data_IF_009545319486
#
_entry.id   IF_009545319486
#
_cell.length_a   1.000
_cell.length_b   1.000
_cell.length_c   1.000
_cell.angle_alpha   90.00
_cell.angle_beta   90.00
_cell.angle_gamma   90.00
#
_symmetry.space_group_name_H-M   'P 1'
#
loop_
_entity.id
_entity.type
_entity.pdbx_description
1 polymer ?
#
# COMPACT_ATOMS: atom_id res chain seq x y z
N UNK A 1 -14.40 100.25 -1.01
CA UNK A 1 -15.66 99.01 -1.19
C UNK A 1 -15.39 97.79 -0.94
N UNK A 2 -14.08 97.17 -1.82
CA UNK A 2 -14.17 96.13 -1.44
C UNK A 2 -13.41 95.46 -0.20
N UNK A 3 -12.76 96.66 0.58
CA UNK A 3 -12.35 96.28 1.86
C UNK A 3 -13.27 96.15 2.90
N UNK A 4 -14.66 97.59 2.81
CA UNK A 4 -15.19 97.31 3.85
C UNK A 4 -16.58 96.12 3.59
N UNK A 5 -16.83 95.26 2.34
CA UNK A 5 -17.41 94.02 2.19
C UNK A 5 -16.43 93.25 2.73
N UNK A 6 -15.12 92.81 3.02
CA UNK A 6 -14.57 91.57 3.31
C UNK A 6 -14.43 92.14 4.93
N UNK A 7 -14.39 93.88 5.57
CA UNK A 7 -14.41 93.57 7.04
C UNK A 7 -15.67 93.29 7.65
N UNK A 8 -17.23 93.04 6.61
CA UNK A 8 -18.25 92.71 7.17
C UNK A 8 -18.39 91.50 7.09
N UNK A 9 -17.71 90.55 6.19
CA UNK A 9 -18.03 89.16 5.83
C UNK A 9 -17.03 88.81 6.83
N UNK A 10 -16.41 89.20 7.84
CA UNK A 10 -14.92 88.48 8.78
C UNK A 10 -16.19 88.74 10.54
N UNK A 11 -17.13 89.35 10.01
CA UNK A 11 -17.89 89.66 11.53
C UNK A 11 -19.49 88.94 11.39
N UNK A 12 -19.31 88.27 10.20
CA UNK A 12 -20.99 87.28 10.01
C UNK A 12 -20.76 85.84 10.46
N UNK A 13 -21.57 85.36 10.44
CA UNK A 13 -22.26 84.00 11.37
C UNK A 13 -21.13 82.72 10.03
N UNK A 14 -20.74 83.36 9.23
CA UNK A 14 -19.74 82.50 8.63
C UNK A 14 -17.93 83.24 8.34
N UNK A 15 -18.02 84.30 9.21
CA UNK A 15 -16.66 84.59 9.46
C UNK A 15 -15.67 83.96 10.81
N UNK A 16 -15.13 83.20 10.24
CA UNK A 16 -13.98 82.45 11.54
C UNK A 16 -13.62 83.33 12.65
N UNK A 17 -13.85 82.95 13.33
CA UNK A 17 -13.11 83.84 14.65
C UNK A 17 -11.84 83.28 14.94
N UNK A 18 -10.96 84.36 15.65
CA UNK A 18 -9.92 83.91 15.93
C UNK A 18 -9.43 83.14 17.35
N UNK A 19 -10.33 82.84 17.88
CA UNK A 19 -10.93 81.90 18.83
C UNK A 19 -11.15 80.23 18.43
N UNK A 20 -11.62 80.59 17.35
CA UNK A 20 -11.51 79.17 16.43
C UNK A 20 -10.50 78.62 16.48
N UNK A 21 -9.16 78.98 16.08
CA UNK A 21 -7.76 78.31 16.50
C UNK A 21 -7.22 77.36 17.58
N UNK A 22 -7.95 78.19 18.91
CA UNK A 22 -8.15 77.45 20.00
C UNK A 22 -8.63 76.54 20.85
N UNK A 23 -9.94 75.99 19.89
CA UNK A 23 -10.43 75.17 20.46
C UNK A 23 -10.07 73.76 19.97
N UNK A 24 -9.51 72.84 20.41
CA UNK A 24 -8.64 71.67 19.90
C UNK A 24 -9.94 71.11 19.79
N UNK A 25 -9.90 71.06 18.36
CA UNK A 25 -10.91 69.84 17.78
C UNK A 25 -10.83 68.73 18.10
N UNK A 26 -11.80 68.19 18.67
CA UNK A 26 -12.10 66.78 19.20
C UNK A 26 -11.07 66.02 18.37
N UNK A 27 -10.11 65.84 19.58
CA UNK A 27 -9.53 64.37 18.11
C UNK A 27 -10.84 63.39 18.02
N UNK A 28 -10.79 63.20 16.47
CA UNK A 28 -11.88 62.56 15.74
C UNK A 28 -11.53 60.99 16.62
N UNK A 29 -12.95 60.56 17.01
CA UNK A 29 -13.42 59.32 17.39
C UNK A 29 -12.42 58.56 16.85
N UNK A 30 -11.80 58.29 16.75
CA UNK A 30 -10.78 57.01 15.60
C UNK A 30 -11.54 56.08 16.38
N UNK A 31 -12.32 55.00 15.32
CA UNK A 31 -12.53 54.22 15.62
C UNK A 31 -11.51 53.30 16.08
N UNK A 32 -11.48 52.36 17.01
CA UNK A 32 -10.04 51.49 16.97
C UNK A 32 -10.06 50.33 15.71
N UNK A 33 -9.18 50.11 15.06
CA UNK A 33 -8.97 49.61 14.14
C UNK A 33 -9.42 48.04 14.30
N UNK A 34 -10.21 47.73 13.55
CA UNK A 34 -10.72 46.44 14.03
C UNK A 34 -9.41 45.19 12.97
N UNK A 35 -8.48 44.67 13.83
CA UNK A 35 -7.80 43.55 13.61
C UNK A 35 -8.22 41.79 13.27
N UNK A 36 -8.46 41.51 12.46
CA UNK A 36 -8.89 40.08 12.27
C UNK A 36 -7.42 39.30 12.24
N UNK A 37 -7.11 38.10 12.95
CA UNK A 37 -5.39 37.32 12.29
C UNK A 37 -6.05 36.43 12.73
N UNK A 38 -5.77 35.40 11.66
CA UNK A 38 -5.66 33.47 12.03
C UNK A 38 -4.28 33.28 11.25
N UNK A 39 -4.66 32.20 11.40
CA UNK A 39 -3.29 31.14 10.99
C UNK A 39 -3.82 29.74 10.30
N UNK A 40 -3.81 29.49 9.41
CA UNK A 40 -3.94 28.54 8.14
C UNK A 40 -2.92 27.41 8.50
N UNK A 41 -2.74 26.13 9.07
CA UNK A 41 -2.14 25.27 9.32
C UNK A 41 -2.22 24.48 7.59
N UNK A 42 -0.85 23.85 7.23
CA UNK A 42 -1.21 23.49 6.13
C UNK A 42 -2.24 22.51 6.15
N UNK A 43 -2.45 21.82 5.05
CA UNK A 43 -3.63 20.86 4.88
C UNK A 43 -3.74 19.51 5.21
N UNK A 44 -2.40 19.01 5.27
CA UNK A 44 -2.33 17.73 5.46
C UNK A 44 -1.70 17.64 6.95
N UNK A 45 -1.80 18.52 7.81
CA UNK A 45 -1.80 18.76 9.09
C UNK A 45 -3.63 17.81 9.70
N UNK A 46 -4.40 18.81 9.16
CA UNK A 46 -6.33 18.27 9.32
C UNK A 46 -6.49 19.23 10.27
N UNK A 47 -5.43 20.33 10.73
CA UNK A 47 -5.99 21.33 11.91
C UNK A 47 -6.79 22.56 11.22
N UNK A 48 -8.01 22.77 12.10
CA UNK A 48 -8.52 23.88 11.80
C UNK A 48 -7.43 25.08 11.78
N UNK A 49 -7.97 26.28 11.32
CA UNK A 49 -7.40 27.65 11.26
C UNK A 49 -7.91 27.72 12.69
N UNK A 50 -7.03 28.96 13.00
CA UNK A 50 -6.66 29.40 14.67
C UNK A 50 -6.95 30.80 14.24
N UNK A 51 -7.73 31.34 14.98
CA UNK A 51 -8.47 32.60 15.17
C UNK A 51 -7.59 33.64 16.54
N UNK A 52 -6.49 34.37 15.87
CA UNK A 52 -5.54 34.51 16.93
C UNK A 52 -6.45 35.95 17.67
N UNK A 53 -7.05 36.62 17.49
CA UNK A 53 -8.02 37.91 17.41
C UNK A 53 -9.57 37.57 18.27
N UNK A 54 -9.59 36.16 18.37
CA UNK A 54 -10.52 35.99 19.27
C UNK A 54 -10.69 35.97 20.63
N UNK A 55 -11.92 36.23 21.04
CA UNK A 55 -12.20 36.59 22.35
C UNK A 55 -11.61 35.51 23.61
N UNK A 56 -11.56 34.02 23.43
CA UNK A 56 -11.38 32.73 23.66
C UNK A 56 -9.78 32.77 23.76
N UNK A 57 -8.86 33.22 22.91
CA UNK A 57 -7.63 33.15 22.62
C UNK A 57 -6.69 34.22 23.08
N UNK A 58 -7.52 35.79 23.66
CA UNK A 58 -6.88 36.62 24.10
C UNK A 58 -5.90 36.61 25.63
N UNK A 59 -5.93 35.80 26.48
CA UNK A 59 -5.41 34.79 27.44
C UNK A 59 -3.71 34.35 26.91
N UNK A 60 -4.05 33.50 25.71
CA UNK A 60 -2.94 32.32 25.39
C UNK A 60 -1.76 33.37 24.81
N UNK A 61 -0.32 33.01 25.57
CA UNK A 61 0.93 33.70 25.65
C UNK A 61 1.37 33.54 24.37
N UNK A 62 1.03 31.74 23.92
CA UNK A 62 2.33 31.36 23.01
C UNK A 62 1.48 30.51 22.14
N UNK A 63 1.01 30.56 20.62
CA UNK A 63 0.72 29.72 19.81
C UNK A 63 1.26 28.32 19.22
N UNK A 64 0.71 27.11 19.68
CA UNK A 64 1.71 26.25 18.89
C UNK A 64 0.77 25.57 18.16
N UNK A 65 2.10 25.94 16.37
CA UNK A 65 1.33 25.95 14.81
C UNK A 65 2.35 25.02 14.02
N UNK A 66 1.82 24.30 13.46
CA UNK A 66 2.75 23.15 12.54
C UNK A 66 3.69 24.20 11.49
N UNK A 67 4.79 24.03 11.52
CA UNK A 67 6.02 24.50 10.57
C UNK A 67 5.33 24.46 9.03
N UNK A 68 5.31 25.85 8.27
CA UNK A 68 4.69 25.95 6.88
C UNK A 68 3.14 26.41 6.72
N UNK A 69 3.02 26.84 8.32
CA UNK A 69 1.64 27.19 8.46
C UNK A 69 1.32 28.74 7.87
N UNK A 70 0.26 29.36 6.99
CA UNK A 70 0.18 30.84 6.74
C UNK A 70 -0.51 31.27 7.89
N UNK A 71 0.29 32.55 8.07
CA UNK A 71 -0.44 33.52 8.91
C UNK A 71 -1.05 34.22 7.73
N UNK A 72 -2.32 34.76 8.36
CA UNK A 72 -3.04 35.64 7.42
C UNK A 72 -3.64 36.93 8.27
N UNK A 73 -3.08 38.40 8.26
CA UNK A 73 -3.74 39.02 9.24
C UNK A 73 -4.55 40.59 8.31
N UNK A 74 -5.55 40.81 8.74
CA UNK A 74 -6.59 42.07 8.19
C UNK A 74 -6.79 42.88 9.07
N UNK A 75 -6.06 44.33 8.76
CA UNK A 75 -6.48 45.42 9.49
C UNK A 75 -7.76 46.01 8.83
N UNK A 76 -8.72 46.65 9.47
CA UNK A 76 -9.55 47.31 8.94
C UNK A 76 -9.57 49.02 9.48
N UNK A 77 -10.32 49.35 8.97
CA UNK A 77 -10.26 51.31 9.78
C UNK A 77 -9.13 51.60 10.09
N UNK A 78 -7.76 51.31 9.73
CA UNK A 78 -6.81 52.01 9.74
C UNK A 78 -5.95 53.14 9.23
N UNK A 79 -4.55 53.85 9.71
CA UNK A 79 -3.98 55.06 9.03
C UNK A 79 -4.20 54.46 7.52
N UNK A 80 -3.30 53.29 6.99
CA UNK A 80 -2.59 52.64 5.88
C UNK A 80 -1.22 52.48 6.53
N UNK A 81 -0.54 53.05 7.46
CA UNK A 81 0.52 53.02 7.55
C UNK A 81 1.34 51.54 8.77
N UNK A 82 0.15 50.66 8.58
CA UNK A 82 0.74 49.49 9.22
C UNK A 82 1.76 48.91 8.67
N UNK A 83 2.49 47.89 9.60
CA UNK A 83 3.50 47.49 9.15
C UNK A 83 3.35 46.10 10.28
N UNK A 84 4.11 44.85 9.21
CA UNK A 84 4.06 43.87 10.03
C UNK A 84 5.38 42.99 10.34
N UNK A 85 6.03 42.92 11.47
CA UNK A 85 7.24 42.15 11.60
C UNK A 85 7.03 40.90 12.40
N UNK A 86 7.94 39.82 11.68
CA UNK A 86 7.94 38.48 12.46
C UNK A 86 9.56 38.68 12.89
N UNK A 87 9.80 38.48 13.99
CA UNK A 87 10.68 38.68 14.39
C UNK A 87 11.21 36.63 15.19
N UNK A 88 12.45 36.10 14.53
CA UNK A 88 12.72 34.78 15.46
C UNK A 88 13.74 34.55 16.61
N UNK A 89 13.84 33.39 17.34
CA UNK A 89 14.47 33.83 18.37
C UNK A 89 15.86 34.38 18.44
N UNK A 90 16.54 34.29 17.37
CA UNK A 90 17.52 35.11 17.83
C UNK A 90 17.68 36.45 16.47
N UNK A 91 16.53 37.22 17.35
CA UNK A 91 16.56 38.09 16.76
C UNK A 91 16.15 39.18 15.36
N UNK A 92 16.39 37.74 14.72
CA UNK A 92 15.92 38.76 12.85
C UNK A 92 14.40 39.04 12.55
N UNK A 93 14.31 40.58 12.70
CA UNK A 93 13.21 40.71 12.12
C UNK A 93 13.15 40.52 10.20
N UNK A 94 11.78 40.00 10.29
CA UNK A 94 11.55 39.77 8.62
C UNK A 94 10.60 40.90 8.84
N UNK A 95 10.43 41.85 7.51
CA UNK A 95 9.07 42.71 7.02
C UNK A 95 8.25 41.75 6.66
N UNK A 96 7.02 41.65 6.66
CA UNK A 96 5.99 40.77 6.02
C UNK A 96 5.20 41.98 5.20
N UNK A 97 5.70 42.50 3.90
CA UNK A 97 4.89 43.58 3.27
C UNK A 97 3.33 43.25 2.77
N UNK A 98 2.62 44.28 3.36
CA UNK A 98 1.22 44.17 2.70
C UNK A 98 1.03 43.30 1.26
N UNK A 99 -0.18 42.41 1.04
CA UNK A 99 -0.69 41.95 -0.55
C UNK A 99 -1.03 42.91 -0.79
N UNK A 100 -0.62 43.34 -2.39
CA UNK A 100 -1.31 44.13 -3.15
C UNK A 100 -3.05 43.75 -3.21
N UNK A 101 -3.87 45.17 -3.51
CA UNK A 101 -5.23 44.62 -4.06
C UNK A 101 -5.42 44.33 -5.14
N UNK A 102 -6.00 42.78 -4.90
CA UNK A 102 -6.59 42.05 -6.39
C UNK A 102 -7.70 42.38 -6.74
N UNK A 103 -8.18 43.32 -7.47
CA UNK A 103 -9.43 43.45 -8.01
C UNK A 103 -9.72 44.99 -8.53
N UNK A 104 -10.40 45.50 -9.42
CA UNK A 104 -10.76 46.91 -9.84
C UNK A 104 -11.12 47.48 -8.72
N UNK A 105 -10.30 48.83 -8.10
CA UNK A 105 -10.65 49.39 -7.20
C UNK A 105 -11.99 49.91 -8.01
N UNK A 106 -13.51 50.17 -7.02
CA UNK A 106 -14.47 50.46 -7.00
C UNK A 106 -14.11 51.98 -6.85
N UNK A 107 -14.52 52.91 -8.07
CA UNK A 107 -14.56 54.51 -7.81
C UNK A 107 -15.92 54.84 -7.16
N UNK A 108 -15.78 55.20 -6.09
CA UNK A 108 -16.58 56.06 -4.92
C UNK A 108 -16.42 55.64 -3.66
N UNK A 109 -16.78 56.59 -3.18
CA UNK A 109 -16.70 57.22 -1.38
C UNK A 109 -16.44 56.02 -0.27
N UNK A 110 -15.67 56.72 0.72
CA UNK A 110 -15.63 56.22 2.00
C UNK A 110 -15.78 54.49 2.16
N UNK A 111 -14.93 53.92 1.37
CA UNK A 111 -14.71 52.49 2.12
C UNK A 111 -13.72 52.10 2.87
N UNK A 112 -14.13 51.86 4.38
CA UNK A 112 -13.08 51.38 5.32
C UNK A 112 -11.20 51.03 4.79
N UNK A 113 -10.11 51.56 4.64
CA UNK A 113 -9.09 51.07 4.16
C UNK A 113 -8.56 49.74 4.71
N UNK A 114 -8.55 49.23 4.13
CA UNK A 114 -8.67 47.55 4.53
C UNK A 114 -7.04 47.09 4.01
N UNK A 115 -6.30 46.71 4.73
CA UNK A 115 -4.88 45.97 4.46
C UNK A 115 -4.87 44.63 4.57
N UNK A 116 -4.35 43.39 4.12
CA UNK A 116 -4.47 42.56 4.37
C UNK A 116 -2.07 41.81 4.38
N UNK A 117 -1.88 41.29 4.89
CA UNK A 117 -0.56 40.57 5.16
C UNK A 117 -1.06 39.44 5.03
N UNK A 118 0.07 38.60 4.62
CA UNK A 118 0.38 37.28 4.39
C UNK A 118 1.49 36.60 4.49
N UNK A 119 1.88 35.41 5.74
CA UNK A 119 3.45 35.10 6.02
C UNK A 119 3.66 33.26 5.91
N UNK A 120 4.33 33.35 5.89
CA UNK A 120 4.64 31.77 6.28
C UNK A 120 5.61 31.67 7.54
N UNK A 121 4.98 30.42 8.43
CA UNK A 121 5.51 30.34 9.97
C UNK A 121 6.46 29.33 10.07
N UNK A 122 7.64 29.28 9.58
CA UNK A 122 8.47 28.50 9.41
C UNK A 122 9.72 28.32 11.03
N UNK A 123 9.55 28.75 11.41
CA UNK A 123 10.61 28.54 12.79
C UNK A 123 9.70 29.58 13.98
N UNK A 124 10.29 29.58 15.29
CA UNK A 124 9.60 29.88 16.67
C UNK A 124 9.91 31.71 16.67
N UNK A 125 9.14 32.40 16.55
CA UNK A 125 9.17 33.86 16.57
C UNK A 125 7.45 34.55 16.85
N UNK A 126 8.01 35.98 17.31
CA UNK A 126 6.87 36.95 17.16
C UNK A 126 6.63 37.68 16.13
N UNK A 127 5.23 37.55 16.09
CA UNK A 127 4.27 38.77 15.26
C UNK A 127 3.73 39.98 15.81
N UNK A 128 4.92 41.09 15.45
CA UNK A 128 4.28 42.23 15.90
C UNK A 128 3.62 42.94 14.59
N UNK A 129 2.54 43.53 15.33
CA UNK A 129 1.87 44.71 14.57
C UNK A 129 2.17 46.01 15.08
N UNK A 130 2.33 47.24 14.10
CA UNK A 130 2.79 48.43 14.43
C UNK A 130 1.87 49.23 13.19
N UNK A 131 1.61 50.52 14.20
CA UNK A 131 0.83 51.73 13.07
C UNK A 131 1.89 53.03 13.86
N UNK A 132 2.67 53.43 12.72
CA UNK A 132 3.12 54.27 13.35
C UNK A 132 4.13 54.31 14.01
N UNK A 133 3.86 54.66 15.52
CA UNK A 133 4.98 54.84 16.89
C UNK A 133 4.09 53.55 17.90
N UNK A 134 2.90 52.90 17.74
CA UNK A 134 2.23 52.19 18.77
C UNK A 134 2.03 51.07 18.31
N UNK A 135 2.83 49.96 18.94
CA UNK A 135 2.22 48.44 18.91
C UNK A 135 0.64 48.16 19.20
N UNK A 136 0.36 47.84 18.04
CA UNK A 136 -1.38 46.97 18.09
C UNK A 136 -1.55 45.54 18.66
N UNK A 137 -0.71 45.03 18.08
CA UNK A 137 -0.76 43.50 18.73
C UNK A 137 0.58 42.68 17.97
N UNK A 138 0.42 41.96 19.17
CA UNK A 138 1.86 40.75 19.71
C UNK A 138 1.36 39.28 19.85
N UNK A 139 2.41 38.60 18.74
CA UNK A 139 1.41 36.93 19.03
C UNK A 139 2.56 36.47 18.88
N UNK A 140 2.80 35.84 19.94
CA UNK A 140 4.27 34.45 19.89
C UNK A 140 3.80 33.00 19.40
N UNK A 141 4.89 32.58 18.96
CA UNK A 141 4.51 31.39 17.97
C UNK A 141 5.23 30.09 18.32
N UNK A 142 5.14 29.13 18.57
CA UNK A 142 5.80 27.74 19.00
C UNK A 142 5.52 26.96 18.05
N UNK A 143 6.67 27.26 16.32
CA UNK A 143 6.33 25.89 15.03
C UNK A 143 6.91 24.58 15.81
N UNK A 144 6.05 23.97 15.43
CA UNK A 144 6.81 22.46 15.59
C UNK A 144 6.74 21.50 14.35
N UNK A 145 8.10 21.23 14.02
CA UNK A 145 8.76 20.76 13.13
C UNK A 145 8.09 19.64 13.06
N UNK A 146 8.26 19.37 11.47
CA UNK A 146 7.59 18.11 10.88
C UNK A 146 8.72 17.29 10.70
N UNK A 147 8.20 16.16 11.14
CA UNK A 147 8.97 14.86 11.13
C UNK A 147 8.51 14.25 10.35
N UNK A 148 9.89 13.43 9.28
CA UNK A 148 9.90 12.33 8.44
C UNK A 148 9.12 11.03 8.87
N UNK A 149 8.40 10.17 7.94
CA UNK A 149 7.81 9.26 8.52
C UNK A 149 9.34 8.37 8.79
N UNK A 150 8.70 6.94 9.71
CA UNK A 150 9.30 5.75 9.94
C UNK A 150 8.27 4.90 9.53
N UNK A 151 8.68 3.63 8.85
CA UNK A 151 8.68 2.13 8.70
C UNK A 151 9.09 1.20 9.05
N UNK A 152 8.73 0.26 9.44
CA UNK A 152 10.02 -0.92 9.88
C UNK A 152 8.82 -2.30 9.76
N UNK A 153 9.42 -3.07 9.56
CA UNK A 153 8.45 -4.76 9.92
C UNK A 153 8.67 -5.12 10.96
N UNK A 154 7.10 -6.01 11.46
CA UNK A 154 6.83 -6.26 12.54
C UNK A 154 7.11 -8.25 12.71
N UNK A 155 8.09 -8.62 12.52
CA UNK A 155 8.05 -10.17 12.47
C UNK A 155 9.11 -10.19 11.07
N UNK A 156 9.09 -10.99 10.84
CA UNK A 156 9.45 -11.99 9.43
C UNK A 156 8.12 -11.54 8.73
N UNK A 157 8.54 -11.14 7.37
CA UNK A 157 7.61 -11.39 6.23
C UNK A 157 7.33 -13.34 6.14
N UNK A 158 6.51 -14.01 6.03
CA UNK A 158 5.87 -15.28 5.63
C UNK A 158 4.49 -14.86 4.53
N UNK A 159 4.54 -16.89 4.22
CA UNK A 159 3.71 -17.38 3.94
C UNK A 159 2.42 -17.30 4.60
N UNK A 160 1.03 -16.93 4.20
CA UNK A 160 -0.34 -17.41 4.99
C UNK A 160 -0.42 -19.09 3.96
N UNK A 161 -1.81 -19.03 5.12
CA UNK A 161 -1.62 -20.51 4.85
C UNK A 161 -2.09 -20.98 3.17
N UNK A 162 -2.99 -19.86 2.63
CA UNK A 162 -3.86 -19.89 1.60
C UNK A 162 -1.98 -19.72 0.36
N UNK A 163 -0.92 -19.73 0.45
CA UNK A 163 -0.35 -19.63 -0.60
C UNK A 163 0.60 -18.44 -0.64
N UNK A 164 -0.02 -17.14 0.12
CA UNK A 164 -0.34 -15.36 -0.43
C UNK A 164 1.03 -14.88 0.64
N UNK A 165 1.40 -13.62 0.54
CA UNK A 165 2.54 -13.15 0.89
C UNK A 165 1.66 -12.37 1.85
N UNK A 166 2.31 -12.34 3.09
CA UNK A 166 2.00 -11.40 4.29
C UNK A 166 3.07 -11.07 5.10
N UNK A 167 2.91 -9.16 5.08
CA UNK A 167 3.32 -8.32 5.79
C UNK A 167 2.96 -8.17 6.82
N UNK A 168 3.91 -7.92 7.67
CA UNK A 168 3.38 -7.06 9.25
C UNK A 168 4.54 -5.93 9.23
N UNK A 169 3.45 -4.80 9.58
CA UNK A 169 4.61 -3.98 9.54
C UNK A 169 4.17 -2.78 10.22
N UNK A 170 4.88 -1.82 10.30
CA UNK A 170 4.56 -0.55 11.92
C UNK A 170 4.74 0.80 11.11
N UNK A 171 4.13 1.44 10.71
CA UNK A 171 4.06 3.33 10.48
C UNK A 171 3.79 4.06 11.56
N UNK A 172 5.12 4.88 11.72
CA UNK A 172 5.01 5.69 12.86
C UNK A 172 5.05 7.53 12.40
N UNK A 173 4.20 8.34 11.98
CA UNK A 173 3.74 9.81 11.87
C UNK A 173 3.12 10.45 12.55
N UNK A 174 3.82 11.56 12.49
CA UNK A 174 2.72 12.71 13.53
C UNK A 174 1.77 13.22 12.75
N UNK A 175 1.90 12.97 10.99
CA UNK A 175 0.49 13.59 10.38
C UNK A 175 -0.46 12.61 9.96
N UNK A 176 0.29 11.37 9.37
CA UNK A 176 -0.25 10.12 9.24
C UNK A 176 1.01 10.00 7.58
N UNK A 177 0.77 8.54 7.00
CA UNK A 177 0.97 8.52 6.23
C UNK A 177 0.15 8.51 4.74
N UNK A 178 0.75 9.34 4.18
CA UNK A 178 -0.34 9.47 2.58
C UNK A 178 -0.35 8.26 1.96
N UNK A 179 1.00 7.26 1.89
CA UNK A 179 1.02 5.95 0.85
C UNK A 179 2.22 5.47 1.04
N UNK A 180 2.21 4.15 0.98
CA UNK A 180 3.05 3.15 1.50
C UNK A 180 3.12 2.09 0.90
N UNK A 181 3.92 1.35 0.24
CA UNK A 181 4.70 0.09 -0.57
C UNK A 181 5.62 -0.59 -0.40
N UNK A 182 5.45 -1.73 -0.84
CA UNK A 182 6.50 -2.76 -0.92
C UNK A 182 7.22 -2.80 -1.85
N UNK A 183 8.58 -2.47 -1.98
CA UNK A 183 9.83 -2.60 -3.46
C UNK A 183 10.08 -3.81 -3.05
N UNK A 184 10.29 -4.14 -4.18
CA UNK A 184 10.81 -5.79 -4.83
C UNK A 184 12.21 -5.71 -5.68
N UNK A 185 12.92 -6.22 -5.42
CA UNK A 185 14.17 -6.41 -5.92
C UNK A 185 14.81 -8.02 -6.24
N UNK A 186 15.13 -8.42 -7.54
CA UNK A 186 15.29 -9.47 -7.50
C UNK A 186 16.64 -9.73 -6.98
N UNK A 187 17.70 -10.94 -5.80
CA UNK A 187 18.72 -10.95 -5.33
C UNK A 187 19.54 -10.99 -5.67
N UNK A 188 19.12 -12.10 -7.01
CA UNK A 188 20.42 -12.29 -8.24
C UNK A 188 19.94 -11.08 -9.41
N UNK A 189 20.20 -10.03 -9.42
CA UNK A 189 20.07 -9.02 -10.55
C UNK A 189 20.24 -10.16 -11.97
N UNK A 190 19.84 -9.75 -13.20
CA UNK A 190 19.96 -9.94 -14.44
C UNK A 190 20.94 -9.33 -15.12
N UNK A 191 21.17 -10.07 -15.79
CA UNK A 191 22.59 -9.49 -16.64
C UNK A 191 22.37 -7.96 -17.17
N UNK A 192 23.28 -7.41 -17.04
CA UNK A 192 23.64 -5.41 -17.85
C UNK A 192 22.34 -5.71 -18.87
N UNK A 193 22.60 -6.77 -19.70
CA UNK A 193 22.01 -6.57 -21.10
C UNK A 193 21.01 -7.49 -21.56
N UNK A 194 20.55 -8.11 -20.23
CA UNK A 194 19.19 -8.45 -20.11
C UNK A 194 17.92 -7.89 -20.42
N UNK A 195 16.95 -8.52 -20.85
CA UNK A 195 15.73 -7.89 -20.99
C UNK A 195 14.39 -8.55 -20.77
N UNK A 196 14.26 -7.98 -19.01
CA UNK A 196 12.87 -8.19 -18.55
C UNK A 196 12.07 -7.96 -18.86
N UNK A 197 10.82 -8.86 -19.66
CA UNK A 197 9.51 -8.79 -19.74
C UNK A 197 8.78 -7.96 -18.67
N UNK A 198 8.80 -8.40 -17.43
CA UNK A 198 8.32 -7.84 -16.19
C UNK A 198 8.62 -7.06 -15.05
N UNK A 199 8.60 -5.77 -14.57
CA UNK A 199 9.30 -5.37 -13.80
C UNK A 199 8.77 -5.82 -12.32
N UNK A 200 9.02 -5.66 -11.15
CA UNK A 200 8.74 -5.84 -9.81
C UNK A 200 7.32 -5.67 -9.74
N UNK A 201 6.69 -6.59 -8.99
CA UNK A 201 5.32 -6.59 -8.93
C UNK A 201 4.65 -5.87 -7.77
N UNK A 202 3.54 -5.23 -7.96
CA UNK A 202 3.39 -3.92 -6.98
C UNK A 202 2.49 -4.37 -5.93
N UNK A 203 3.11 -3.86 -4.80
CA UNK A 203 2.17 -4.21 -3.37
C UNK A 203 1.83 -2.97 -3.01
N UNK A 204 0.65 -2.14 -2.89
CA UNK A 204 0.17 -1.07 -2.05
C UNK A 204 0.15 -1.81 -0.41
N UNK A 205 0.60 -1.05 0.41
CA UNK A 205 0.25 -1.17 1.72
C UNK A 205 -0.73 -0.55 2.51
N UNK A 206 -1.45 -1.28 3.30
CA UNK A 206 -2.74 -0.72 3.99
C UNK A 206 -2.12 0.56 5.28
N UNK A 207 -2.67 1.71 4.82
CA UNK A 207 -2.72 2.74 6.02
C UNK A 207 -2.99 2.67 7.35
N UNK A 208 -2.16 2.79 8.52
CA UNK A 208 -3.02 3.10 9.41
C UNK A 208 -3.61 4.11 9.80
N UNK A 209 -4.84 4.52 10.64
CA UNK A 209 -5.39 5.35 10.74
C UNK A 209 -5.28 6.63 11.16
N UNK A 210 -5.39 7.55 10.99
CA UNK A 210 -4.65 9.00 10.97
C UNK A 210 -5.11 9.26 12.30
N UNK A 211 -3.75 9.37 13.06
CA UNK A 211 -4.16 9.81 14.96
C UNK A 211 -4.51 8.82 15.47
N UNK A 212 -4.51 7.90 15.29
CA UNK A 212 -4.66 6.47 15.81
C UNK A 212 -3.31 6.11 16.15
N UNK A 213 -3.55 5.20 17.50
CA UNK A 213 -2.27 4.73 18.53
C UNK A 213 -1.36 3.64 16.90
N UNK A 214 -0.07 3.87 17.36
CA UNK A 214 0.65 3.26 16.42
C UNK A 214 0.47 1.45 16.39
N UNK A 215 -0.21 0.86 15.67
CA UNK A 215 -0.52 -0.72 15.83
C UNK A 215 0.12 -1.13 14.73
N UNK A 216 0.40 -2.62 14.49
CA UNK A 216 0.84 -3.04 13.37
C UNK A 216 -0.03 -3.36 12.54
N UNK A 217 0.38 -2.74 11.37
CA UNK A 217 -0.58 -3.23 9.93
C UNK A 217 -0.09 -4.59 9.75
N UNK A 218 -1.22 -4.88 9.02
CA UNK A 218 -1.48 -6.35 8.00
C UNK A 218 -1.88 -6.49 6.65
N UNK A 219 -1.10 -6.55 5.65
CA UNK A 219 -1.06 -6.28 4.17
C UNK A 219 -0.72 -7.94 3.40
N UNK A 220 -1.74 -8.81 3.07
CA UNK A 220 -1.88 -9.76 2.56
C UNK A 220 -2.07 -9.72 0.78
N UNK A 221 -1.37 -10.12 0.22
CA UNK A 221 -1.22 -10.20 -1.54
C UNK A 221 -0.79 -11.73 -2.10
N UNK A 222 -1.54 -11.86 -2.75
CA UNK A 222 -1.20 -13.42 -3.78
C UNK A 222 -0.25 -12.25 -4.73
N UNK A 223 1.20 -13.09 -4.60
CA UNK A 223 2.01 -13.28 -5.87
C UNK A 223 2.38 -14.62 -6.45
N UNK A 224 1.66 -15.47 -6.20
CA UNK A 224 2.14 -16.84 -6.43
C UNK A 224 1.92 -16.89 -8.16
N UNK A 225 1.21 -16.02 -8.82
CA UNK A 225 1.15 -16.17 -10.48
C UNK A 225 2.24 -15.34 -11.09
N UNK A 226 2.65 -14.37 -10.10
CA UNK A 226 4.09 -13.36 -10.65
C UNK A 226 5.20 -13.95 -11.63
N UNK A 227 5.52 -13.70 -12.65
CA UNK A 227 6.48 -14.33 -12.85
C UNK A 227 7.87 -14.16 -12.02
N UNK A 228 8.26 -13.58 -10.78
CA UNK A 228 9.27 -13.82 -10.00
C UNK A 228 9.09 -14.80 -8.82
N UNK A 229 7.62 -15.17 -8.48
CA UNK A 229 7.36 -16.35 -7.85
C UNK A 229 8.47 -17.37 -7.82
N UNK A 230 8.67 -17.68 -6.30
CA UNK A 230 10.00 -18.64 -6.55
C UNK A 230 11.50 -17.89 -6.94
N UNK A 231 11.22 -17.20 -6.83
CA UNK A 231 13.26 -16.52 -7.20
C UNK A 231 13.23 -15.73 -5.87
N UNK A 232 14.40 -15.58 -5.33
CA UNK A 232 15.24 -14.87 -4.16
C UNK A 232 14.52 -13.37 -4.68
N UNK A 233 14.17 -12.58 -3.61
CA UNK A 233 13.81 -11.40 -3.62
C UNK A 233 14.47 -10.66 -2.42
N UNK A 234 14.71 -9.57 -2.68
CA UNK A 234 14.82 -8.24 -1.37
C UNK A 234 13.86 -7.31 -1.11
N UNK A 235 13.37 -6.92 -0.53
CA UNK A 235 11.75 -6.82 0.22
C UNK A 235 12.32 -5.71 1.05
N UNK A 236 12.15 -4.23 0.53
CA UNK A 236 11.86 -3.00 1.63
C UNK A 236 10.69 -1.95 1.26
N UNK A 237 10.29 -1.83 2.52
CA UNK A 237 8.82 -0.95 2.53
C UNK A 237 9.31 0.59 2.48
N UNK A 238 8.56 1.33 1.75
CA UNK A 238 8.99 2.69 1.41
C UNK A 238 7.16 3.25 1.98
N UNK A 239 7.30 4.50 2.49
CA UNK A 239 6.68 5.17 2.99
C UNK A 239 6.62 6.80 2.46
N UNK A 240 5.47 7.42 2.31
CA UNK A 240 5.60 8.95 1.67
C UNK A 240 4.45 9.68 2.18
N UNK A 241 4.75 10.70 3.24
CA UNK A 241 3.72 11.40 4.26
C UNK A 241 3.16 12.30 3.12
N UNK A 242 2.08 13.17 4.08
CA UNK A 242 1.71 14.12 2.85
C UNK A 242 2.01 15.48 2.70
N UNK A 243 3.41 15.42 3.38
CA UNK A 243 4.51 16.50 3.36
C UNK A 243 5.25 16.59 2.19
N UNK A 244 5.29 14.89 1.65
CA UNK A 244 6.41 14.72 0.42
C UNK A 244 8.13 13.96 0.97
N UNK A 245 7.56 14.00 2.47
CA UNK A 245 8.76 13.46 2.69
C UNK A 245 8.81 11.75 2.70
N UNK A 246 9.85 10.99 2.50
CA UNK A 246 9.93 9.56 1.96
C UNK A 246 10.54 8.39 3.18
N UNK A 247 10.70 7.82 3.37
CA UNK A 247 11.61 6.65 4.59
C UNK A 247 11.63 5.26 4.21
N UNK A 248 12.48 4.92 4.22
CA UNK A 248 12.32 3.17 3.77
C UNK A 248 12.72 2.00 4.91
N UNK A 249 12.07 1.06 5.23
CA UNK A 249 12.90 0.10 6.38
C UNK A 249 13.98 -0.32 5.75
N UNK A 250 14.48 -1.29 6.53
CA UNK A 250 15.84 -2.26 6.71
C UNK A 250 15.49 -3.16 5.55
N UNK A 251 16.07 -3.96 4.94
CA UNK A 251 16.05 -4.70 3.42
C UNK A 251 16.40 -6.33 4.13
N UNK A 252 15.09 -6.79 3.94
CA UNK A 252 14.82 -8.49 4.03
C UNK A 252 14.93 -9.38 2.74
N UNK A 253 15.75 -10.48 2.91
CA UNK A 253 16.44 -11.28 1.64
C UNK A 253 15.15 -12.18 1.80
N UNK A 254 14.45 -13.02 0.98
CA UNK A 254 13.22 -14.23 1.47
C UNK A 254 13.10 -14.92 -0.43
N UNK A 255 12.35 -15.72 -0.15
CA UNK A 255 11.71 -16.57 -1.48
C UNK A 255 10.58 -16.20 -1.40
N UNK A 256 10.42 -15.16 -2.83
CA UNK A 256 9.03 -14.98 -3.10
C UNK A 256 8.14 -15.82 -3.34
N UNK A 257 6.94 -16.21 -2.26
CA UNK A 257 5.86 -17.33 -2.71
C UNK A 257 5.51 -18.13 -3.49
N UNK A 258 5.48 -18.88 -4.25
CA UNK A 258 4.96 -19.53 -5.15
C UNK A 258 3.80 -20.75 -5.64
N UNK A 259 3.13 -20.67 -5.98
CA UNK A 259 2.58 -21.81 -6.34
C UNK A 259 2.93 -23.13 -6.58
N UNK A 260 2.75 -24.40 -5.41
CA UNK A 260 3.49 -25.32 -5.53
C UNK A 260 2.97 -26.16 -6.69
N UNK A 261 3.63 -26.75 -7.77
CA UNK A 261 3.61 -27.82 -8.75
C UNK A 261 4.30 -29.13 -8.65
N UNK A 262 3.14 -30.37 -8.40
CA UNK A 262 3.64 -31.51 -8.09
C UNK A 262 4.14 -32.15 -9.29
N UNK A 263 3.39 -32.20 -10.50
CA UNK A 263 3.57 -32.81 -11.76
C UNK A 263 5.23 -31.87 -12.44
N UNK A 264 6.23 -32.90 -12.52
CA UNK A 264 7.39 -32.18 -13.49
C UNK A 264 7.27 -31.76 -14.89
N UNK A 265 5.82 -32.08 -15.40
CA UNK A 265 5.82 -31.77 -16.70
C UNK A 265 5.31 -29.85 -16.54
N UNK A 266 4.55 -29.54 -15.18
CA UNK A 266 4.12 -28.41 -15.31
C UNK A 266 5.05 -27.78 -14.64
N UNK A 267 6.01 -28.14 -13.49
CA UNK A 267 7.35 -27.68 -13.12
C UNK A 267 8.13 -26.89 -13.73
N UNK A 268 8.55 -28.07 -15.01
CA UNK A 268 9.55 -27.29 -16.60
C UNK A 268 8.54 -26.26 -17.07
N UNK A 269 7.35 -26.50 -17.32
CA UNK A 269 6.73 -25.36 -18.11
C UNK A 269 7.03 -23.52 -17.11
N UNK A 270 6.83 -24.42 -16.12
CA UNK A 270 6.99 -22.75 -15.09
C UNK A 270 8.21 -22.24 -15.00
N UNK A 271 9.23 -23.26 -14.98
CA UNK A 271 10.44 -22.88 -15.32
C UNK A 271 10.52 -21.87 -16.36
N UNK A 272 10.59 -22.60 -17.38
CA UNK A 272 10.61 -21.88 -18.81
C UNK A 272 9.93 -20.95 -18.72
N UNK A 273 8.65 -20.77 -18.04
CA UNK A 273 8.13 -19.63 -18.02
C UNK A 273 8.94 -18.02 -17.86
N UNK A 274 9.57 -18.79 -16.15
CA UNK A 274 10.10 -17.68 -15.31
C UNK A 274 11.55 -17.55 -16.17
N UNK A 275 12.21 -18.16 -17.08
CA UNK A 275 13.38 -18.19 -17.91
C UNK A 275 13.02 -16.78 -19.14
N UNK A 276 11.92 -17.15 -19.51
CA UNK A 276 11.57 -16.24 -20.58
C UNK A 276 11.47 -14.94 -20.55
N UNK A 277 10.24 -14.54 -18.85
CA UNK A 277 9.85 -13.65 -18.29
C UNK A 277 10.88 -12.76 -17.88
N UNK A 278 12.15 -13.19 -17.29
CA UNK A 278 13.19 -12.21 -16.50
C UNK A 278 13.94 -12.11 -17.57
N UNK A 279 14.15 -12.58 -18.94
CA UNK A 279 15.22 -12.21 -19.87
C UNK A 279 14.20 -12.58 -21.21
N UNK A 280 14.40 -11.75 -22.48
CA UNK A 280 13.53 -12.64 -23.69
C UNK A 280 14.82 -12.92 -24.10
N UNK A 281 16.34 -12.66 -24.27
CA UNK A 281 17.45 -13.40 -24.59
C UNK A 281 17.49 -14.93 -24.32
N UNK A 282 16.70 -15.17 -23.22
CA UNK A 282 16.69 -16.80 -23.19
C UNK A 282 16.28 -17.66 -24.24
N UNK A 283 15.19 -16.80 -25.06
CA UNK A 283 14.19 -17.34 -26.36
C UNK A 283 14.66 -18.64 -26.70
N UNK A 284 15.94 -18.49 -27.19
CA UNK A 284 16.71 -19.85 -27.85
C UNK A 284 16.82 -20.92 -26.74
N UNK A 285 17.21 -20.67 -25.73
CA UNK A 285 17.12 -22.00 -24.64
C UNK A 285 16.04 -22.49 -24.37
N UNK A 286 14.78 -21.72 -24.20
CA UNK A 286 13.88 -22.23 -24.32
C UNK A 286 13.18 -23.07 -25.03
N UNK A 287 13.39 -22.52 -26.34
CA UNK A 287 13.07 -23.25 -27.44
C UNK A 287 13.73 -24.66 -27.64
N UNK A 288 14.85 -24.65 -27.05
CA UNK A 288 15.31 -26.36 -26.40
C UNK A 288 15.11 -27.02 -25.85
N UNK A 289 14.59 -26.08 -24.55
CA UNK A 289 14.10 -26.86 -23.81
C UNK A 289 12.42 -27.44 -23.97
N UNK A 290 11.64 -26.76 -24.80
CA UNK A 290 10.61 -26.74 -25.45
C UNK A 290 10.78 -28.52 -26.12
N UNK A 291 12.17 -28.30 -27.42
CA UNK A 291 12.17 -29.36 -27.94
C UNK A 291 12.86 -30.53 -27.41
N UNK A 292 13.45 -30.62 -26.30
CA UNK A 292 13.79 -31.71 -25.58
C UNK A 292 12.40 -32.62 -24.65
N UNK A 293 11.87 -31.47 -24.21
CA UNK A 293 10.43 -32.46 -23.60
C UNK A 293 9.53 -33.10 -24.96
N UNK A 294 9.86 -32.70 -26.32
CA UNK A 294 8.72 -33.08 -27.00
C UNK A 294 9.51 -34.06 -27.82
N UNK A 295 11.03 -34.69 -27.57
CA UNK A 295 11.14 -34.84 -28.43
C UNK A 295 11.24 -36.85 -28.40
N UNK A 296 9.82 -37.16 -27.62
CA UNK A 296 9.62 -38.59 -27.18
C UNK A 296 8.81 -38.58 -26.34
N UNK A 297 7.85 -38.36 -27.06
CA UNK A 297 6.04 -37.71 -26.98
C UNK A 297 5.72 -39.07 -26.37
N UNK A 298 5.82 -39.81 -26.89
CA UNK A 298 5.55 -41.37 -25.94
C UNK A 298 5.43 -41.84 -24.52
N UNK A 299 6.65 -41.44 -24.33
CA UNK A 299 7.45 -41.79 -23.46
C UNK A 299 7.02 -40.91 -22.17
N UNK A 300 6.86 -39.33 -22.69
CA UNK A 300 7.04 -38.11 -21.93
C UNK A 300 5.49 -37.60 -21.44
N UNK A 301 4.71 -37.76 -22.33
CA UNK A 301 3.23 -37.71 -22.26
C UNK A 301 2.50 -38.80 -22.30
N UNK A 302 1.71 -38.49 -20.79
CA UNK A 302 0.18 -39.23 -20.36
C UNK A 302 -1.18 -39.04 -21.38
N UNK A 303 -0.79 -37.89 -21.79
CA UNK A 303 -1.70 -37.37 -22.36
C UNK A 303 -1.53 -36.36 -23.08
N UNK A 304 -1.69 -36.87 -24.80
CA UNK A 304 -1.11 -36.12 -26.04
C UNK A 304 -1.97 -34.42 -26.39
N UNK A 305 -2.89 -34.62 -25.66
CA UNK A 305 -3.35 -32.93 -25.15
C UNK A 305 -2.11 -32.18 -25.21
N UNK A 306 -1.56 -32.29 -23.83
CA UNK A 306 -0.12 -31.73 -23.21
C UNK A 306 0.67 -31.40 -24.05
N UNK A 307 0.81 -32.64 -25.01
CA UNK A 307 1.80 -32.78 -25.87
C UNK A 307 2.13 -31.86 -27.07
N UNK A 308 0.73 -31.56 -27.38
CA UNK A 308 0.07 -30.51 -28.42
C UNK A 308 0.06 -28.98 -28.18
N UNK A 309 -0.25 -28.90 -26.73
CA UNK A 309 -0.27 -27.58 -26.10
C UNK A 309 0.90 -27.17 -25.99
N UNK A 310 2.36 -27.79 -25.48
CA UNK A 310 3.68 -27.36 -25.47
C UNK A 310 4.22 -27.20 -27.07
N UNK A 311 3.53 -28.01 -27.81
CA UNK A 311 4.19 -27.44 -29.63
C UNK A 311 3.39 -26.48 -29.83
N UNK A 312 2.25 -26.13 -29.60
CA UNK A 312 2.01 -24.90 -30.13
C UNK A 312 2.22 -23.12 -29.26
N UNK A 313 2.80 -23.79 -27.95
CA UNK A 313 3.50 -23.19 -27.21
C UNK A 313 5.04 -22.68 -27.86
N UNK A 314 5.62 -23.49 -28.22
CA UNK A 314 6.87 -23.40 -28.81
C UNK A 314 6.69 -22.86 -30.06
N UNK A 315 5.59 -23.20 -30.86
CA UNK A 315 5.50 -22.29 -32.10
C UNK A 315 4.84 -20.86 -31.86
N UNK A 316 4.31 -20.71 -30.85
CA UNK A 316 4.16 -19.39 -30.93
C UNK A 316 5.49 -18.41 -30.22
N UNK A 317 6.15 -19.04 -29.60
CA UNK A 317 7.25 -18.56 -29.18
C UNK A 317 8.52 -18.23 -29.97
N UNK A 318 8.65 -19.47 -31.36
CA UNK A 318 9.66 -19.16 -32.20
C UNK A 318 9.16 -18.09 -33.27
N UNK A 319 7.37 -17.89 -33.24
CA UNK A 319 6.99 -16.96 -34.14
C UNK A 319 6.96 -15.14 -33.05
N UNK A 320 7.45 -14.89 -32.14
CA UNK A 320 7.45 -13.75 -31.33
C UNK A 320 8.72 -13.61 -31.42
N UNK A 321 8.27 -11.65 -32.05
CA UNK A 321 9.65 -11.37 -32.44
C UNK A 321 9.38 -9.91 -31.32
N UNK A 322 8.02 -9.49 -31.16
CA UNK A 322 7.67 -8.19 -29.83
C UNK A 322 7.84 -8.93 -28.80
N UNK A 323 7.86 -8.33 -28.08
CA UNK A 323 7.36 -8.14 -25.80
C UNK A 323 6.43 -8.49 -25.89
N UNK A 324 5.65 -7.64 -26.83
CA UNK A 324 4.04 -8.30 -26.13
C UNK A 324 3.67 -9.98 -26.98
N UNK A 325 3.85 -9.48 -27.90
CA UNK A 325 3.89 -11.24 -28.35
C UNK A 325 4.32 -12.41 -27.18
N UNK A 326 5.92 -12.17 -26.96
CA UNK A 326 6.37 -12.81 -25.75
C UNK A 326 5.45 -12.89 -24.54
N UNK A 327 5.06 -11.51 -24.08
CA UNK A 327 3.88 -11.87 -23.13
C UNK A 327 2.99 -12.76 -23.12
N UNK A 328 2.39 -12.92 -23.86
CA UNK A 328 1.21 -13.54 -24.41
C UNK A 328 1.31 -14.89 -24.44
N UNK A 329 2.99 -15.14 -24.70
CA UNK A 329 3.72 -16.93 -24.26
C UNK A 329 3.62 -16.90 -23.21
N UNK A 330 4.61 -16.12 -22.07
CA UNK A 330 4.33 -16.09 -20.82
C UNK A 330 3.31 -16.68 -20.05
N UNK A 331 2.05 -15.45 -20.37
CA UNK A 331 0.60 -15.78 -20.13
C UNK A 331 0.02 -17.41 -20.17
N UNK A 332 0.74 -17.75 -21.51
CA UNK A 332 0.32 -18.97 -22.07
C UNK A 332 0.50 -20.25 -21.64
N UNK A 333 2.28 -20.02 -20.91
CA UNK A 333 2.55 -20.99 -20.50
C UNK A 333 2.32 -21.03 -18.42
N UNK A 334 1.72 -20.24 -18.22
CA UNK A 334 1.28 -19.97 -17.01
C UNK A 334 -0.30 -21.10 -16.80
N UNK A 335 -1.09 -20.45 -18.31
CA UNK A 335 -2.24 -21.63 -18.20
C UNK A 335 -1.83 -23.10 -18.47
N UNK A 336 -1.14 -22.98 -19.56
CA UNK A 336 -0.72 -24.08 -19.84
C UNK A 336 -0.10 -25.26 -18.39
N UNK A 337 0.72 -24.41 -17.79
CA UNK A 337 0.98 -25.54 -16.39
C UNK A 337 -0.10 -25.70 -15.56
N UNK A 338 -1.17 -24.75 -15.33
CA UNK A 338 -2.31 -24.96 -14.54
C UNK A 338 -3.04 -26.58 -14.93
N UNK A 339 -3.69 -26.11 -16.54
CA UNK A 339 -4.46 -27.42 -17.07
C UNK A 339 -3.16 -28.74 -17.16
N UNK A 340 -2.17 -29.09 -17.35
CA UNK A 340 -1.23 -29.71 -17.01
C UNK A 340 -0.86 -30.21 -15.64
N UNK A 341 -1.04 -29.51 -14.66
CA UNK A 341 -0.95 -29.62 -13.24
C UNK A 341 -2.68 -30.56 -12.61
N UNK A 342 -3.57 -30.15 -13.73
CA UNK A 342 -5.31 -30.60 -13.24
C UNK A 342 -5.41 -31.54 -13.89
N UNK A 343 -4.63 -31.66 -15.26
CA UNK A 343 -5.65 -32.37 -16.39
C UNK A 343 -4.63 -33.85 -16.05
N UNK A 344 -3.82 -34.23 -15.34
CA UNK A 344 -2.84 -35.43 -15.08
C UNK A 344 -3.51 -35.91 -13.84
N UNK A 345 -4.91 -35.52 -12.98
CA UNK A 345 -5.33 -35.71 -12.21
C UNK A 345 -6.38 -36.46 -12.94
N UNK A 346 -6.11 -38.05 -11.76
CA UNK A 346 -7.70 -38.96 -12.36
C UNK A 346 -8.87 -38.30 -11.73
N UNK A 347 -9.75 -39.00 -12.44
CA UNK A 347 -11.42 -38.65 -11.90
C UNK A 347 -11.61 -38.91 -10.64
N UNK A 348 -10.88 -39.65 -9.91
CA UNK A 348 -10.96 -39.90 -8.17
C UNK A 348 -10.18 -38.55 -7.69
N UNK A 349 -8.75 -39.02 -8.40
CA UNK A 349 -7.83 -37.39 -7.64
C UNK A 349 -8.45 -35.94 -7.88
N UNK A 350 -9.24 -35.56 -8.78
CA UNK A 350 -9.85 -34.51 -9.07
C UNK A 350 -10.90 -34.43 -7.97
N UNK A 351 -11.95 -35.32 -7.91
CA UNK A 351 -13.19 -35.51 -7.12
C UNK A 351 -12.14 -35.37 -5.42
N UNK A 352 -11.14 -35.80 -5.17
CA UNK A 352 -10.49 -35.55 -3.82
C UNK A 352 -10.36 -33.99 -3.77
N UNK A 353 -9.12 -33.54 -4.41
CA UNK A 353 -8.88 -32.28 -4.49
C UNK A 353 -10.78 -31.07 -4.36
N UNK A 354 -11.24 -31.29 -5.03
CA UNK A 354 -12.63 -30.64 -5.47
C UNK A 354 -13.36 -30.55 -4.03
N UNK A 355 -13.36 -32.33 -3.39
CA UNK A 355 -14.47 -32.09 -1.87
C UNK A 355 -13.42 -31.68 -0.86
N UNK A 356 -11.95 -31.38 -0.85
CA UNK A 356 -11.06 -31.22 -0.01
C UNK A 356 -11.03 -29.99 0.09
N UNK A 357 -11.37 -28.68 -1.26
CA UNK A 357 -11.35 -27.35 -1.39
C UNK A 357 -12.72 -26.83 -0.67
N UNK A 358 -14.13 -27.62 -1.30
CA UNK A 358 -15.30 -27.40 -0.37
C UNK A 358 -15.48 -27.62 0.56
N UNK A 359 -15.12 -28.84 1.37
CA UNK A 359 -14.41 -28.47 3.02
C UNK A 359 -13.88 -27.54 3.41
N UNK A 360 -12.65 -27.20 3.32
CA UNK A 360 -11.79 -26.21 3.99
C UNK A 360 -12.44 -24.69 3.37
N UNK A 361 -13.88 -24.25 2.58
CA UNK A 361 -14.27 -23.25 1.93
C UNK A 361 -15.49 -23.28 3.24
N UNK A 362 -16.19 -24.34 3.49
CA UNK A 362 -17.13 -24.66 4.43
C UNK A 362 -16.59 -24.07 5.40
N UNK A 363 -15.62 -24.44 6.13
CA UNK A 363 -14.46 -24.60 7.60
C UNK A 363 -14.40 -22.72 7.63
N UNK A 364 -13.67 -21.96 6.50
CA UNK A 364 -13.47 -20.80 6.30
C UNK A 364 -14.70 -20.14 6.72
N UNK A 365 -15.62 -19.87 5.92
CA UNK A 365 -16.79 -19.51 5.51
C UNK A 365 -17.58 -19.67 7.79
N UNK A 366 -17.99 -20.44 8.17
CA UNK A 366 -18.24 -21.00 8.99
C UNK A 366 -19.48 -21.69 8.38
N UNK A 367 -19.73 -22.77 7.87
CA UNK A 367 -20.76 -23.06 7.32
C UNK A 367 -21.66 -23.79 7.98
N UNK A 368 -23.12 -24.17 7.69
CA UNK A 368 -23.48 -25.18 9.15
C UNK A 368 -23.31 -26.64 9.36
N UNK A 369 -23.33 -26.97 10.56
CA UNK A 369 -23.10 -28.48 10.47
C UNK A 369 -23.51 -29.26 9.93
N UNK A 370 -24.44 -29.29 9.06
CA UNK A 370 -24.91 -29.86 7.73
C UNK A 370 -24.12 -29.25 6.30
N UNK A 371 -23.46 -28.64 6.52
CA UNK A 371 -22.97 -28.06 5.02
C UNK A 371 -21.51 -28.93 5.31
N UNK A 372 -20.81 -29.23 6.76
CA UNK A 372 -19.75 -29.65 6.98
C UNK A 372 -19.88 -31.00 7.19
N UNK A 373 -20.80 -31.48 7.53
CA UNK A 373 -21.31 -33.12 7.27
C UNK A 373 -21.47 -33.18 6.19
N UNK A 374 -21.77 -32.63 5.02
CA UNK A 374 -21.97 -33.03 3.79
C UNK A 374 -20.79 -33.04 3.20
N UNK A 375 -19.70 -32.24 3.03
CA UNK A 375 -18.87 -31.93 2.58
C UNK A 375 -17.54 -32.95 3.14
N UNK A 376 -17.52 -33.28 4.70
CA UNK A 376 -16.94 -34.53 5.01
C UNK A 376 -17.35 -35.31 4.52
N UNK A 377 -18.73 -36.18 4.30
CA UNK A 377 -18.86 -37.47 3.07
C UNK A 377 -18.38 -37.23 2.12
N UNK A 378 -18.34 -36.15 1.42
CA UNK A 378 -17.95 -36.30 -0.27
C UNK A 378 -16.73 -36.51 -0.22
N UNK A 379 -15.59 -36.04 1.02
CA UNK A 379 -14.46 -36.23 0.65
C UNK A 379 -13.89 -37.95 1.37
N UNK A 380 -14.42 -38.30 2.12
CA UNK A 380 -14.89 -39.35 2.66
C UNK A 380 -15.04 -40.29 1.42
N UNK A 381 -15.70 -40.10 0.63
CA UNK A 381 -16.20 -41.07 -0.83
C UNK A 381 -14.98 -40.51 -1.53
N UNK A 382 -14.48 -39.57 -1.75
CA UNK A 382 -13.34 -39.67 -3.07
C UNK A 382 -12.34 -39.83 -2.38
N UNK A 383 -11.84 -39.69 -1.32
CA UNK A 383 -10.38 -40.43 -0.51
C UNK A 383 -10.85 -41.71 -0.74
N UNK A 384 -11.96 -42.85 -0.92
CA UNK A 384 -11.83 -44.19 -0.66
C UNK A 384 -11.71 -44.70 -2.46
N UNK A 385 -12.36 -43.84 -3.27
CA UNK A 385 -12.19 -43.44 -4.95
C UNK A 385 -10.67 -43.83 -5.37
N UNK A 386 -9.71 -42.50 -4.37
CA UNK A 386 -9.17 -42.28 -4.93
C UNK A 386 -8.01 -43.50 -4.74
N UNK A 387 -7.66 -43.95 -3.03
CA UNK A 387 -7.22 -45.02 -2.71
C UNK A 387 -7.20 -46.66 -3.42
N UNK A 388 -8.80 -46.71 -3.88
CA UNK A 388 -8.85 -48.00 -4.43
C UNK A 388 -8.19 -47.89 -6.20
N UNK A 389 -8.26 -46.57 -6.40
CA UNK A 389 -7.78 -46.55 -7.78
C UNK A 389 -6.34 -46.51 -7.63
N UNK A 390 -5.81 -46.30 -6.52
CA UNK A 390 -4.03 -45.98 -6.25
C UNK A 390 -3.44 -47.54 -5.79
N UNK A 391 -4.41 -48.22 -5.19
CA UNK A 391 -4.01 -49.72 -4.64
C UNK A 391 -4.29 -50.80 -6.27
N UNK A 392 -5.30 -50.26 -7.17
CA UNK A 392 -5.40 -51.33 -8.87
C UNK A 392 -4.30 -50.84 -9.55
N UNK A 393 -3.84 -49.45 -9.24
CA UNK A 393 -2.51 -49.06 -10.18
C UNK A 393 -1.29 -49.77 -9.49
N UNK A 394 -0.77 -49.64 -8.06
CA UNK A 394 -0.01 -50.36 -7.33
C UNK A 394 -0.24 -52.27 -7.77
N UNK A 395 -1.57 -52.33 -8.23
CA UNK A 395 -1.02 -53.83 -8.67
C UNK A 395 -0.95 -54.25 -10.02
N UNK A 396 -0.79 -53.40 -10.66
CA UNK A 396 -0.93 -53.08 -12.09
C UNK A 396 0.69 -53.31 -12.31
N UNK A 397 1.35 -53.02 -11.47
CA UNK A 397 3.15 -52.39 -11.48
C UNK A 397 3.68 -54.30 -10.58
N UNK A 398 3.57 -55.50 -11.32
CA UNK A 398 3.92 -56.40 -10.17
C UNK A 398 5.36 -56.35 -9.94
N UNK A 399 6.42 -55.54 -10.25
CA UNK A 399 8.05 -55.08 -10.18
C UNK A 399 8.58 -54.48 -8.91
N UNK A 400 7.82 -54.28 -7.89
CA UNK A 400 8.06 -53.67 -6.42
C UNK A 400 8.02 -54.75 -5.53
N UNK A 401 8.64 -56.13 -5.24
CA UNK A 401 8.55 -56.91 -3.69
C UNK A 401 8.96 -56.44 -2.64
N UNK A 402 9.57 -54.95 -2.28
CA UNK A 402 10.36 -54.93 -1.31
C UNK A 402 9.55 -53.43 -0.42
N UNK A 403 8.67 -53.09 -0.44
CA UNK A 403 8.28 -51.58 0.60
C UNK A 403 7.56 -52.48 1.60
N UNK A 404 7.89 -53.86 2.17
CA UNK A 404 6.83 -54.12 3.07
C UNK A 404 7.61 -54.03 4.32
N UNK A 405 9.04 -53.88 4.48
CA UNK A 405 9.80 -54.10 5.85
C UNK A 405 10.44 -52.47 6.39
N UNK A 406 10.05 -51.35 5.75
CA UNK A 406 10.66 -49.58 5.87
C UNK A 406 9.63 -48.91 5.93
N UNK A 407 8.93 -48.86 5.43
CA UNK A 407 7.85 -47.86 4.99
C UNK A 407 6.77 -48.15 6.42
N UNK A 408 6.14 -47.08 7.23
CA UNK A 408 5.30 -46.64 7.76
C UNK A 408 4.12 -46.78 6.81
N UNK A 409 3.54 -47.90 6.59
CA UNK A 409 2.32 -48.10 6.13
C UNK A 409 1.45 -47.54 6.34
N UNK A 410 0.98 -46.04 5.72
CA UNK A 410 -0.01 -45.48 5.84
C UNK A 410 -1.42 -46.28 6.18
N UNK A 411 -1.69 -46.45 7.35
CA UNK A 411 -3.16 -47.39 7.57
C UNK A 411 -4.34 -46.84 7.35
N UNK A 412 -5.01 -46.98 6.74
CA UNK A 412 -6.15 -46.59 6.09
C UNK A 412 -7.05 -46.25 7.59
N UNK A 413 -6.72 -46.97 8.35
CA UNK A 413 -7.40 -46.35 10.36
C UNK A 413 -6.68 -44.90 11.04
N UNK A 414 -6.04 -44.79 10.25
CA UNK A 414 -4.68 -43.39 10.59
C UNK A 414 -6.09 -42.25 10.06
N UNK A 415 -6.15 -42.53 8.75
CA UNK A 415 -6.57 -41.55 7.82
C UNK A 415 -7.93 -41.09 8.46
N UNK A 416 -8.33 -42.42 8.39
CA UNK A 416 -10.30 -42.31 9.21
C UNK A 416 -10.23 -41.34 10.53
N UNK A 417 -9.14 -42.08 11.56
CA UNK A 417 -9.00 -40.99 12.96
C UNK A 417 -8.63 -39.74 12.66
N UNK A 418 -8.06 -39.21 11.56
CA UNK A 418 -7.90 -37.76 11.12
C UNK A 418 -9.09 -37.19 10.50
N UNK A 419 -9.48 -38.03 9.80
CA UNK A 419 -11.16 -37.31 9.06
C UNK A 419 -11.80 -37.06 10.04
N UNK A 420 -12.31 -37.79 11.44
CA UNK A 420 -13.30 -38.10 12.41
C UNK A 420 -12.57 -36.61 13.12
N UNK A 421 -11.21 -36.87 13.55
CA UNK A 421 -10.93 -35.40 14.42
C UNK A 421 -11.23 -34.22 13.23
N UNK A 422 -11.04 -33.95 12.20
CA UNK A 422 -11.19 -32.78 11.61
C UNK A 422 -12.67 -32.62 11.24
N UNK A 423 -13.79 -33.70 11.29
CA UNK A 423 -15.15 -32.96 11.73
C UNK A 423 -15.38 -32.77 13.01
N UNK A 424 -14.80 -33.33 13.74
CA UNK A 424 -14.72 -33.18 15.65
C UNK A 424 -14.87 -31.57 15.46
N UNK A 425 -13.37 -30.93 14.99
CA UNK A 425 -13.10 -29.52 14.94
C UNK A 425 -13.83 -28.62 14.54
N UNK A 426 -14.28 -29.27 13.37
CA UNK A 426 -15.10 -28.56 12.32
C UNK A 426 -16.47 -28.03 13.07
N UNK A 427 -17.34 -29.03 13.41
CA UNK A 427 -18.64 -29.07 14.02
C UNK A 427 -18.85 -28.23 15.61
N UNK A 428 -16.87 -28.29 16.37
CA UNK A 428 -17.12 -27.56 17.36
C UNK A 428 -16.64 -26.24 17.30
N UNK A 429 -16.39 -25.82 16.28
CA UNK A 429 -15.96 -24.13 15.85
C UNK A 429 -14.92 -24.39 15.91
N UNK A 430 -13.22 -25.02 16.21
CA UNK A 430 -12.14 -25.02 16.07
C UNK A 430 -11.28 -24.95 14.64
N UNK A 431 -11.87 -23.99 13.89
CA UNK A 431 -11.45 -23.75 12.41
C UNK A 431 -10.36 -23.72 11.87
N UNK A 432 -9.41 -22.98 13.55
CA UNK A 432 -8.29 -23.12 12.74
C UNK A 432 -7.24 -24.61 13.13
N UNK A 433 -7.54 -25.32 13.78
CA UNK A 433 -6.99 -26.50 13.60
C UNK A 433 -7.58 -27.60 12.75
N UNK A 434 -8.69 -27.35 12.32
CA UNK A 434 -9.40 -28.27 11.70
C UNK A 434 -8.63 -27.92 9.94
N UNK A 435 -7.93 -26.55 9.65
CA UNK A 435 -7.55 -26.01 8.79
C UNK A 435 -6.05 -27.00 8.36
N UNK A 436 -5.41 -26.78 10.33
CA UNK A 436 -4.24 -27.11 10.21
C UNK A 436 -4.37 -28.98 9.95
N UNK A 437 -4.90 -29.64 10.33
CA UNK A 437 -5.15 -31.01 10.02
C UNK A 437 -5.52 -31.34 8.80
N UNK A 438 -6.31 -30.62 8.08
CA UNK A 438 -6.24 -30.81 6.32
C UNK A 438 -5.53 -30.39 5.72
N UNK A 439 -4.46 -29.55 6.17
CA UNK A 439 -3.25 -29.45 5.23
C UNK A 439 -2.26 -30.17 5.42
N UNK A 440 -2.25 -30.95 6.46
CA UNK A 440 -1.72 -32.12 7.01
C UNK A 440 -1.84 -33.37 6.46
N UNK A 441 -2.88 -33.34 6.31
CA UNK A 441 -3.21 -34.24 4.87
C UNK A 441 -3.06 -34.10 3.83
N UNK A 442 -3.20 -33.14 3.48
CA UNK A 442 -2.84 -32.91 2.00
C UNK A 442 -1.11 -32.93 1.99
N UNK A 443 -0.16 -33.20 2.92
CA UNK A 443 1.10 -32.98 2.81
C UNK A 443 1.32 -34.05 2.73
N UNK A 444 0.76 -35.58 3.81
CA UNK A 444 0.45 -36.54 3.69
C UNK A 444 0.53 -37.54 1.61
N UNK A 445 0.03 -36.90 1.77
CA UNK A 445 -1.09 -36.95 0.20
C UNK A 445 -0.18 -36.55 -1.11
N UNK A 446 0.63 -35.50 -0.58
CA UNK A 446 1.17 -35.29 -1.54
C UNK A 446 2.62 -36.38 -1.60
N UNK A 447 3.54 -36.07 -0.51
CA UNK A 447 4.13 -37.33 -0.32
C UNK A 447 3.94 -38.30 -0.75
N UNK A 448 2.73 -39.36 -0.86
CA UNK A 448 2.40 -40.31 -1.26
C UNK A 448 2.78 -40.78 -2.83
N UNK A 449 2.41 -39.49 -3.75
CA UNK A 449 2.40 -39.06 -5.12
C UNK A 449 3.86 -38.82 -5.07
N UNK A 450 4.58 -38.16 -4.37
CA UNK A 450 6.01 -37.89 -4.47
C UNK A 450 7.21 -38.85 -4.20
N UNK A 451 6.58 -40.58 -3.79
CA UNK A 451 7.49 -41.38 -3.25
C UNK A 451 7.09 -41.49 -4.56
N UNK A 452 6.58 -41.71 -5.88
CA UNK A 452 6.01 -42.24 -6.64
C UNK A 452 7.25 -41.56 -8.28
N UNK A 453 7.92 -40.77 -7.73
CA UNK A 453 8.81 -40.05 -8.87
C UNK A 453 10.73 -41.03 -8.76
N UNK A 454 11.24 -41.31 -7.20
CA UNK A 454 12.32 -41.90 -6.89
C UNK A 454 12.76 -42.88 -7.46
N UNK A 455 11.63 -43.63 -7.75
CA UNK A 455 11.91 -45.14 -8.10
C UNK A 455 12.06 -45.33 -9.75
N UNK A 456 11.97 -44.19 -10.58
CA UNK A 456 11.98 -44.30 -11.94
C UNK A 456 13.26 -43.74 -12.65
N UNK A 457 13.88 -43.07 -12.00
CA UNK A 457 15.34 -43.10 -12.11
C UNK A 457 17.02 -43.57 -11.88
N UNK A 458 16.77 -45.00 -11.64
CA UNK A 458 17.75 -45.68 -11.65
C UNK A 458 17.68 -46.83 -12.11
N UNK A 459 17.50 -46.64 -13.71
CA UNK A 459 17.84 -48.02 -14.64
C UNK A 459 18.27 -46.89 -16.19
N UNK A 460 19.21 -46.60 -16.02
CA UNK A 460 20.25 -46.77 -17.21
C UNK A 460 21.67 -45.96 -16.69
#
# INVERSE_FOLDING_TARGET
LLFVTALAFSFGPFGGRVSDGFVARAARDTVPPRIDAWVTPPAYTGKAPLFLTADANQAVQTFSVPQGSDVSLRVTGSSGEETLSYADQDGNARAIEPAAPKGPAPASQAAPKVRQFSGKLDSNGTLTLKSAESDLGHWAFAVIPDKPPAIRFVGEPKRAVNGSMELNYEIDDDYGAASAKAVFELSDPPAANAHPLYGPPDLPLTLPRRGGKTNAAKTTKDLTEHVWAGSGIKLTLSVTDDAGHTATSETKTLMMPERPFANPLARAVIEQRRLLALDTSAKPRVLDLMDAITLRPEDTFDNMSNYLAIVSARSRLKLSESDDQLRNVVSYLWELALGIEEGNLSAAERRLRQAQQALQDAIKNGASDQEIEKAMKELREAMNQFLQEFAQRAQQNPNAPQMQQNGRELRQSDIDRMMDQIENLAKSGDRDKAQQLLSELQDMMNNLQAGRQQQGGEQD
#
